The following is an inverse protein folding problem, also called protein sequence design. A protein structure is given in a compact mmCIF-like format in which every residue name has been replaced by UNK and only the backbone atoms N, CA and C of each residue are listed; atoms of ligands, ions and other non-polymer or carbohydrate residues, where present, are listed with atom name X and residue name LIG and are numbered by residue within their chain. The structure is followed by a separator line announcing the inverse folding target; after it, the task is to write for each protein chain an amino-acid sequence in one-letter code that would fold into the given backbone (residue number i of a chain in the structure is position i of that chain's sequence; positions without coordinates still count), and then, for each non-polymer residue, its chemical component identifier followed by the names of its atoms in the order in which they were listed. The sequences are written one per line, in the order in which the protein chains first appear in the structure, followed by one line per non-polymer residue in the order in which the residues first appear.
data_IF_043501745168
#
_entry.id   IF_043501745168
#
_cell.length_a   1.000
_cell.length_b   1.000
_cell.length_c   1.000
_cell.angle_alpha   90.00
_cell.angle_beta   90.00
_cell.angle_gamma   90.00
#
_symmetry.space_group_name_H-M   'P 1'
#
loop_
_entity.id
_entity.type
_entity.pdbx_description
1 polymer ?
#
# COMPACT_ATOMS: atom_id res chain seq x y z
N UNK A 1 -18.54 -19.29 -11.44
CA UNK A 1 -19.60 -17.89 -10.90
C UNK A 1 -18.63 -16.89 -11.01
N UNK A 2 -18.70 -15.49 -10.92
CA UNK A 2 -17.60 -14.57 -10.43
C UNK A 2 -17.81 -14.45 -8.76
N UNK A 3 -16.79 -14.94 -8.05
CA UNK A 3 -16.77 -14.74 -7.19
C UNK A 3 -17.32 -13.24 -6.24
N UNK A 4 -18.36 -13.41 -5.36
CA UNK A 4 -18.66 -12.51 -5.13
C UNK A 4 -17.65 -11.39 -4.23
N UNK A 5 -17.27 -10.40 -4.92
CA UNK A 5 -16.94 -9.01 -4.21
C UNK A 5 -16.05 -8.97 -2.97
N UNK A 6 -14.84 -9.83 -3.67
CA UNK A 6 -13.32 -9.52 -2.66
C UNK A 6 -12.94 -8.34 -3.37
N UNK A 7 -13.36 -7.07 -2.75
CA UNK A 7 -12.83 -6.22 -3.66
C UNK A 7 -11.25 -5.47 -2.47
N UNK A 8 -10.37 -6.86 -2.61
CA UNK A 8 -8.97 -6.24 -2.46
C UNK A 8 -8.88 -4.57 -2.19
N UNK A 9 -7.94 -4.77 -0.99
CA UNK A 9 -7.73 -3.40 -0.79
C UNK A 9 -6.40 -2.79 -1.68
N UNK A 10 -6.20 -1.71 -2.61
CA UNK A 10 -5.77 -1.31 -3.13
C UNK A 10 -4.86 -0.05 -2.27
N UNK A 11 -3.48 -0.49 -1.89
CA UNK A 11 -2.89 0.16 -1.34
C UNK A 11 -1.62 1.20 -2.21
N UNK A 12 -1.50 2.66 -1.65
CA UNK A 12 -0.71 3.34 -2.91
C UNK A 12 0.75 3.21 -1.25
N UNK A 13 1.86 2.84 -2.05
CA UNK A 13 3.78 3.28 -0.84
C UNK A 13 3.84 4.31 -1.96
N UNK A 14 4.28 5.23 -1.09
CA UNK A 14 4.95 6.28 -1.52
C UNK A 14 6.21 5.42 -1.36
N UNK A 15 7.77 6.30 -1.93
CA UNK A 15 9.15 6.20 -2.22
C UNK A 15 9.32 7.35 -2.29
N UNK A 16 9.75 8.20 -1.38
CA UNK A 16 10.44 9.47 -1.26
C UNK A 16 9.10 10.68 -1.69
N UNK A 17 9.18 12.18 -2.23
CA UNK A 17 9.05 13.29 -2.60
C UNK A 17 7.35 13.25 -3.20
N UNK A 18 6.93 11.86 -3.70
CA UNK A 18 5.63 11.57 -3.87
C UNK A 18 4.57 11.75 -2.73
N UNK A 19 5.12 11.59 -1.59
CA UNK A 19 4.50 11.96 -0.68
C UNK A 19 3.56 13.69 -0.41
N UNK A 20 4.09 14.27 -1.21
CA UNK A 20 4.00 15.52 -0.46
C UNK A 20 2.58 16.05 -1.57
N UNK A 21 2.14 15.55 -2.70
CA UNK A 21 1.09 15.44 -3.33
C UNK A 21 -0.11 14.68 -3.07
N UNK A 22 0.07 13.44 -2.69
CA UNK A 22 -0.82 12.55 -2.24
C UNK A 22 -1.30 13.07 -0.97
N UNK A 23 -0.22 13.01 -0.13
CA UNK A 23 -0.86 13.58 1.57
C UNK A 23 -1.72 14.59 1.32
N UNK A 24 -1.70 15.65 0.25
CA UNK A 24 -2.06 17.07 -0.12
C UNK A 24 -3.62 16.57 -0.46
N UNK A 25 -3.78 15.38 -1.35
CA UNK A 25 -4.93 14.97 -1.94
C UNK A 25 -6.09 14.17 -1.02
N UNK A 26 -5.62 13.53 -0.15
CA UNK A 26 -5.36 12.54 1.14
C UNK A 26 -6.37 13.79 2.22
N UNK A 27 -5.37 14.89 2.88
CA UNK A 27 -5.80 15.76 3.60
C UNK A 27 -7.11 16.61 3.19
N UNK A 28 -7.76 16.44 1.65
CA UNK A 28 -8.65 17.43 1.24
C UNK A 28 -9.87 16.48 1.53
N UNK A 29 -9.75 14.88 1.53
CA UNK A 29 -10.52 14.32 1.10
C UNK A 29 -11.41 13.50 2.92
N UNK A 30 -10.04 13.39 3.47
CA UNK A 30 -10.48 13.26 4.50
C UNK A 30 -9.35 13.73 5.94
N UNK A 31 -9.93 14.77 6.53
CA UNK A 31 -8.95 16.05 7.33
C UNK A 31 -9.04 15.53 8.46
N UNK A 32 -10.04 14.45 8.93
CA UNK A 32 -9.76 13.87 10.40
C UNK A 32 -8.62 12.48 10.60
N UNK A 33 -7.86 12.13 9.35
CA UNK A 33 -7.11 11.19 9.29
C UNK A 33 -5.53 11.22 8.55
N UNK A 34 -4.53 10.80 9.42
CA UNK A 34 -2.83 11.58 9.21
C UNK A 34 -2.93 10.69 7.67
N UNK A 35 -2.80 11.32 6.77
CA UNK A 35 -2.10 10.66 5.57
C UNK A 35 -1.33 9.71 5.84
N UNK A 36 -0.60 10.02 6.25
CA UNK A 36 0.62 8.83 7.03
C UNK A 36 -0.11 7.51 7.17
N UNK A 37 -1.46 7.57 7.74
CA UNK A 37 -1.70 6.12 8.07
C UNK A 37 -2.70 5.03 6.65
N UNK A 38 -2.43 6.26 5.77
CA UNK A 38 -3.44 5.42 4.76
C UNK A 38 -1.98 5.23 3.19
N UNK A 39 -1.25 6.03 3.48
CA UNK A 39 0.07 6.03 2.56
C UNK A 39 1.55 5.35 3.05
N UNK A 40 1.97 4.38 3.44
CA UNK A 40 2.91 4.22 3.80
C UNK A 40 4.20 4.55 3.15
N UNK A 41 4.94 5.15 3.59
CA UNK A 41 6.61 5.61 2.79
C UNK A 41 7.45 4.26 2.94
N UNK A 42 8.16 3.45 1.86
CA UNK A 42 8.42 2.46 1.79
C UNK A 42 8.30 1.45 2.20
N UNK A 43 8.51 0.38 2.10
CA UNK A 43 8.64 -0.94 2.15
C UNK A 43 8.41 -1.15 3.79
N UNK A 44 8.85 -1.11 4.53
CA UNK A 44 8.79 -0.48 6.04
C UNK A 44 7.74 -0.15 6.46
N UNK A 45 7.14 0.81 6.29
CA UNK A 45 6.03 1.36 6.65
C UNK A 45 5.01 0.48 6.31
N UNK A 46 4.81 0.06 4.90
CA UNK A 46 4.00 -0.88 3.82
C UNK A 46 3.87 -2.16 4.70
N UNK A 47 4.84 -3.04 4.74
CA UNK A 47 4.72 -3.93 5.75
C UNK A 47 3.90 -4.18 7.36
N UNK A 48 3.96 -2.99 7.64
CA UNK A 48 3.45 -2.53 9.30
C UNK A 48 1.88 -2.24 8.78
N UNK A 49 1.45 -1.50 7.80
CA UNK A 49 0.29 -1.31 7.40
C UNK A 49 -0.69 -2.33 6.94
N UNK A 50 0.35 -2.55 6.41
CA UNK A 50 -0.75 -4.58 5.37
C UNK A 50 -1.08 -5.32 6.71
N UNK A 51 -0.15 -5.84 7.65
CA UNK A 51 -0.19 -6.71 8.73
C UNK A 51 -0.99 -6.08 9.79
N UNK A 52 -1.50 -4.66 10.33
CA UNK A 52 -2.47 -4.41 10.48
C UNK A 52 -3.90 -4.63 10.21
N UNK A 53 -4.03 -4.12 8.70
CA UNK A 53 -5.20 -4.71 7.89
C UNK A 53 -5.83 -6.03 7.81
N UNK A 54 -4.41 -6.93 7.90
CA UNK A 54 -4.48 -8.23 7.91
C UNK A 54 -5.04 -9.00 9.49
N UNK A 55 -4.59 -8.29 10.66
CA UNK A 55 -5.24 -8.27 11.96
C UNK A 55 -6.15 -8.05 11.98
N UNK A 56 -7.20 -6.92 11.30
CA UNK A 56 -8.31 -6.49 11.02
C UNK A 56 -9.14 -7.53 10.37
N UNK A 57 -8.21 -8.25 9.38
CA UNK A 57 -9.21 -9.19 8.39
C UNK A 57 -9.25 -8.96 6.87
N UNK A 58 -8.63 -8.29 6.44
CA UNK A 58 -8.14 -7.91 5.20
C UNK A 58 -7.34 -8.69 4.94
N UNK A 59 -7.82 -9.92 3.79
CA UNK A 59 -6.86 -11.19 3.53
C UNK A 59 -6.05 -10.13 2.00
N UNK A 60 -6.69 -9.67 0.89
CA UNK A 60 -6.26 -9.12 -0.54
C UNK A 60 -5.61 -7.70 -0.67
N UNK A 61 -4.51 -7.72 -0.82
CA UNK A 61 -4.30 -6.28 -1.30
C UNK A 61 -3.62 -5.92 -2.49
N UNK A 62 -3.87 -4.73 -3.26
CA UNK A 62 -3.29 -4.58 -4.51
C UNK A 62 -2.47 -3.56 -3.92
N UNK A 63 -0.88 -3.48 -4.58
CA UNK A 63 -0.17 -2.81 -4.09
C UNK A 63 0.40 -1.97 -5.66
N UNK A 64 0.01 -0.40 -5.22
CA UNK A 64 0.51 0.15 -6.35
C UNK A 64 1.88 1.66 -5.81
N UNK A 65 2.88 1.79 -6.30
CA UNK A 65 3.54 3.05 -6.42
C UNK A 65 2.79 4.04 -6.46
N UNK A 66 2.93 5.40 -5.20
CA UNK A 66 2.39 6.15 -5.74
C UNK A 66 2.69 7.24 -6.71
N UNK A 67 4.13 7.10 -7.37
CA UNK A 67 4.60 7.47 -8.63
C UNK A 67 5.26 6.68 -9.43
N UNK A 68 4.93 6.64 -11.10
CA UNK A 68 5.80 5.46 -11.74
C UNK A 68 7.37 5.41 -11.12
N UNK A 69 7.69 4.19 -10.88
CA UNK A 69 9.39 3.62 -10.72
C UNK A 69 9.96 3.91 -11.57
N UNK A 70 11.16 4.40 -11.29
CA UNK A 70 12.45 4.49 -12.65
C UNK A 70 12.52 3.04 -13.54
N UNK A 71 12.31 2.45 -12.72
CA UNK A 71 12.54 0.66 -12.99
C UNK A 71 10.93 -0.43 -12.24
N UNK A 72 10.49 -0.97 -13.20
CA UNK A 72 9.14 -1.78 -12.48
C UNK A 72 10.03 -2.98 -12.13
N UNK A 73 10.85 -3.76 -12.64
CA UNK A 73 11.57 -4.57 -12.67
C UNK A 73 12.22 -4.34 -11.29
N UNK A 74 12.78 -3.54 -11.02
CA UNK A 74 13.58 -3.33 -9.12
C UNK A 74 12.22 -3.17 -8.33
N UNK A 75 11.04 -2.79 -8.70
CA UNK A 75 10.11 -2.52 -7.88
C UNK A 75 9.54 -4.02 -7.78
N UNK A 76 9.53 -4.62 -8.44
CA UNK A 76 8.55 -5.90 -8.32
C UNK A 76 9.41 -6.98 -7.22
N UNK A 77 10.74 -6.99 -8.06
CA UNK A 77 12.21 -7.71 -7.01
C UNK A 77 11.98 -7.13 -5.56
N UNK A 78 11.99 -5.79 -5.23
CA UNK A 78 11.62 -5.45 -4.17
C UNK A 78 10.04 -5.69 -3.53
N UNK A 79 8.95 -5.55 -4.27
CA UNK A 79 7.36 -6.39 -3.82
C UNK A 79 7.65 -7.70 -3.50
N UNK A 80 8.27 -8.58 -3.89
CA UNK A 80 8.44 -9.84 -4.03
C UNK A 80 9.22 -10.16 -2.65
N UNK A 81 10.43 -9.53 -2.07
CA UNK A 81 11.40 -9.81 -1.58
C UNK A 81 10.32 -9.27 0.12
N UNK A 82 9.67 -8.26 -0.17
CA UNK A 82 9.42 -7.45 1.19
C UNK A 82 8.11 -8.04 0.90
N UNK A 83 7.06 -8.24 0.44
CA UNK A 83 5.75 -8.69 0.46
C UNK A 83 4.98 -10.33 1.00
N UNK A 84 5.82 -10.58 -0.21
CA UNK A 84 5.67 -12.32 -0.22
C UNK A 84 5.65 -13.18 1.19
N UNK A 85 6.53 -12.90 2.15
CA UNK A 85 7.30 -13.48 3.16
C UNK A 85 6.19 -13.00 4.36
N UNK A 86 4.95 -11.85 3.29
CA UNK A 86 3.80 -12.04 4.83
C UNK A 86 2.53 -12.34 4.22
N UNK A 87 2.50 -13.32 3.07
CA UNK A 87 1.38 -14.57 3.26
C UNK A 87 1.62 -15.68 3.73
N UNK A 88 0.28 -15.68 4.11
CA UNK A 88 -0.15 -16.97 4.93
C UNK A 88 -0.16 -18.08 4.44
N UNK A 89 0.03 -19.60 4.40
CA UNK A 89 -0.46 -20.39 3.90
C UNK A 89 -1.93 -20.79 3.94
#
# INVERSE_FOLDING_TARGET
GVEDDHYGMSLVVAFDDAMGREFGALRRQRPDVDPADLVPNGWAAARGLIRRYADAGISKFVIRPAAAPVSWTAFLDAFAAELLPLETP
#
